data_IF_939254485171
#
_entry.id   IF_939254485171
#
_cell.length_a   1.000
_cell.length_b   1.000
_cell.length_c   1.000
_cell.angle_alpha   90.00
_cell.angle_beta   90.00
_cell.angle_gamma   90.00
#
_symmetry.space_group_name_H-M   'P 1'
#
loop_
_entity.id
_entity.type
_entity.pdbx_description
1 polymer ?
#
# COMPACT_ATOMS: atom_id res chain seq x y z
N UNK A 1 -19.84 13.74 -0.48
CA UNK A 1 -18.72 14.14 -1.11
C UNK A 1 -17.71 13.02 -0.81
N UNK A 2 -16.99 12.80 -1.13
CA UNK A 2 -15.62 12.26 -0.52
C UNK A 2 -14.73 13.61 -0.41
N UNK A 3 -13.96 13.65 0.54
CA UNK A 3 -12.86 15.12 0.35
C UNK A 3 -11.43 14.54 -0.80
N UNK A 4 -11.49 16.03 -1.18
CA UNK A 4 -9.54 15.23 -2.40
C UNK A 4 -8.68 14.36 -1.53
N UNK A 5 -8.92 13.72 -1.94
CA UNK A 5 -7.51 12.96 -1.25
C UNK A 5 -6.11 13.53 -2.07
N UNK A 6 -5.30 14.19 -1.45
CA UNK A 6 -4.08 14.36 -1.26
C UNK A 6 -2.99 13.46 -2.39
N UNK A 7 -2.90 13.42 -3.65
CA UNK A 7 -2.12 12.53 -4.39
C UNK A 7 -0.87 12.80 -4.06
N UNK A 8 0.25 11.89 -3.27
CA UNK A 8 1.80 12.03 -3.10
C UNK A 8 2.40 11.47 -3.73
N UNK A 9 3.55 11.36 -4.15
CA UNK A 9 4.42 10.97 -4.87
C UNK A 9 5.09 10.02 -3.96
N UNK A 10 5.86 9.10 -4.29
CA UNK A 10 6.61 7.81 -3.44
C UNK A 10 7.09 7.82 -2.53
N UNK A 11 8.17 8.93 -2.58
CA UNK A 11 9.00 9.29 -1.73
C UNK A 11 8.25 9.94 -0.58
N UNK A 12 7.42 10.81 -0.87
CA UNK A 12 6.66 11.85 -0.27
C UNK A 12 5.24 10.77 1.17
N UNK A 13 5.43 10.13 0.14
CA UNK A 13 4.55 8.74 0.83
C UNK A 13 5.55 8.13 2.00
N UNK A 14 6.88 7.94 1.40
CA UNK A 14 7.52 7.04 2.45
C UNK A 14 8.34 7.42 3.58
N UNK A 15 8.74 9.00 2.92
CA UNK A 15 9.34 10.05 3.80
C UNK A 15 8.87 9.80 5.43
N UNK A 16 7.96 9.49 5.65
CA UNK A 16 7.68 9.26 7.10
C UNK A 16 7.66 8.00 7.84
N UNK A 17 8.06 6.91 7.12
CA UNK A 17 8.54 5.77 7.64
C UNK A 17 9.93 6.03 7.95
N UNK A 18 11.07 6.97 7.27
CA UNK A 18 12.53 6.90 7.29
C UNK A 18 12.60 7.52 8.84
N UNK A 19 11.42 8.47 9.19
CA UNK A 19 11.52 9.17 10.24
C UNK A 19 10.81 8.27 11.68
N UNK A 20 10.55 7.08 11.34
CA UNK A 20 10.02 6.38 12.35
C UNK A 20 10.56 6.06 13.77
N UNK A 21 9.80 6.35 14.97
CA UNK A 21 10.62 6.34 16.30
C UNK A 21 10.79 4.78 16.23
N UNK A 22 12.08 4.38 17.26
CA UNK A 22 12.83 2.81 17.65
C UNK A 22 11.22 2.53 18.42
N UNK A 23 10.17 3.16 18.75
CA UNK A 23 8.95 2.32 19.57
C UNK A 23 8.03 2.29 18.57
N UNK A 24 8.02 2.62 17.21
CA UNK A 24 6.95 2.30 16.19
C UNK A 24 6.68 0.81 15.93
N UNK A 25 6.06 -0.20 15.83
CA UNK A 25 6.33 -1.32 15.46
C UNK A 25 5.23 -0.95 13.88
N UNK A 26 6.05 -1.79 13.49
CA UNK A 26 5.77 -2.09 12.10
C UNK A 26 5.59 -3.59 11.71
N UNK A 27 4.84 -3.94 10.57
CA UNK A 27 4.29 -5.41 10.34
C UNK A 27 3.93 -5.54 9.48
N UNK A 28 4.88 -5.98 7.89
CA UNK A 28 4.38 -6.56 6.76
C UNK A 28 3.03 -6.64 6.64
N UNK A 29 2.03 -6.64 6.08
CA UNK A 29 0.91 -6.73 5.64
C UNK A 29 0.72 -7.67 4.14
N UNK A 30 0.28 -7.91 3.57
CA UNK A 30 0.17 -8.61 2.14
C UNK A 30 -1.94 -8.43 1.98
N UNK A 31 -2.19 -7.81 0.81
CA UNK A 31 -3.49 -7.99 0.38
C UNK A 31 -3.54 -8.85 -1.24
N UNK A 32 -4.19 -9.70 -1.34
CA UNK A 32 -4.32 -10.11 -2.72
C UNK A 32 -5.32 -8.97 -3.17
N UNK A 33 -5.45 -8.50 -4.48
CA UNK A 33 -6.44 -7.71 -4.96
C UNK A 33 -6.85 -8.56 -6.62
N UNK A 34 -7.79 -8.63 -7.04
CA UNK A 34 -7.67 -8.78 -8.63
C UNK A 34 -7.61 -7.49 -9.58
N UNK A 35 -6.66 -7.48 -10.75
CA UNK A 35 -6.89 -6.65 -11.70
C UNK A 35 -7.58 -7.21 -12.85
N UNK A 36 -8.50 -6.40 -13.33
CA UNK A 36 -9.47 -7.28 -14.48
C UNK A 36 -9.59 -6.04 -15.52
N UNK A 37 -9.16 -6.94 -16.91
CA UNK A 37 -9.18 -6.32 -17.68
C UNK A 37 -9.74 -7.58 -19.47
N UNK A 38 -10.60 -5.73 -19.65
CA UNK A 38 -11.21 -6.98 -20.87
C UNK A 38 -10.97 -6.71 -22.18
N UNK A 39 -10.57 -8.18 -22.55
CA UNK A 39 -10.22 -8.40 -23.74
C UNK A 39 -11.05 -9.07 -24.80
N UNK A 40 -12.06 -8.07 -25.15
CA UNK A 40 -12.92 -8.28 -26.58
C UNK A 40 -14.58 -8.89 -26.31
N UNK A 41 -14.19 -9.82 -25.26
CA UNK A 41 -15.08 -10.88 -25.61
C UNK A 41 -15.64 -11.11 -23.78
N UNK A 42 -14.50 -11.16 -23.06
CA UNK A 42 -14.77 -11.69 -21.48
C UNK A 42 -13.84 -10.52 -20.71
N UNK A 43 -14.17 -10.33 -19.66
CA UNK A 43 -13.16 -10.37 -18.47
C UNK A 43 -12.35 -11.03 -17.98
N UNK A 44 -10.49 -10.61 -18.37
CA UNK A 44 -10.02 -11.60 -17.80
C UNK A 44 -9.07 -10.96 -16.15
N UNK A 45 -9.59 -11.41 -15.05
CA UNK A 45 -9.12 -11.05 -14.02
C UNK A 45 -7.88 -12.05 -13.92
N UNK A 46 -6.94 -10.83 -13.26
CA UNK A 46 -5.35 -11.71 -12.99
C UNK A 46 -5.23 -11.27 -10.79
N UNK A 47 -5.07 -11.75 -10.50
CA UNK A 47 -5.19 -11.76 -8.76
C UNK A 47 -3.03 -11.17 -8.89
N UNK A 48 -2.75 -10.10 -8.38
CA UNK A 48 -2.01 -9.51 -7.80
C UNK A 48 -1.87 -9.14 -6.11
N UNK A 49 -0.88 -9.65 -5.28
CA UNK A 49 -0.04 -9.25 -4.55
C UNK A 49 -0.09 -7.70 -4.27
N UNK A 50 -0.24 -7.19 -3.43
CA UNK A 50 -0.12 -6.03 -2.53
C UNK A 50 0.38 -5.46 -1.33
N UNK A 51 1.79 -5.47 -1.13
CA UNK A 51 2.37 -5.30 0.16
C UNK A 51 2.06 -4.05 0.99
N UNK A 52 2.00 -3.65 1.82
CA UNK A 52 1.67 -2.70 3.17
C UNK A 52 2.41 -3.10 4.66
N UNK A 53 3.01 -1.92 4.78
CA UNK A 53 3.52 -2.30 5.80
C UNK A 53 2.51 -1.41 7.03
N UNK A 54 1.78 -2.23 7.85
CA UNK A 54 1.67 -1.37 8.98
C UNK A 54 1.80 -1.15 10.31
N UNK A 55 2.26 0.13 10.34
CA UNK A 55 3.12 0.97 11.37
C UNK A 55 2.21 1.45 12.75
N UNK A 56 2.39 0.87 13.83
CA UNK A 56 1.47 1.37 15.17
C UNK A 56 2.64 2.11 15.86
N UNK A 57 2.62 3.64 15.93
CA UNK A 57 3.53 3.67 16.79
C UNK A 57 2.24 4.55 18.30
N UNK A 58 2.92 4.55 19.51
CA UNK A 58 2.46 4.80 20.86
C UNK A 58 1.28 5.68 20.67
N UNK A 59 1.39 7.20 20.31
CA UNK A 59 0.66 8.25 20.05
C UNK A 59 0.24 8.69 18.64
N UNK A 60 -0.08 7.50 17.80
CA UNK A 60 -0.30 7.60 16.38
C UNK A 60 -1.87 6.88 15.72
N UNK A 61 -2.27 7.62 15.33
CA UNK A 61 -3.23 6.42 14.76
C UNK A 61 -2.47 5.43 13.54
N UNK A 62 -2.66 4.19 13.45
CA UNK A 62 -2.27 3.47 12.50
C UNK A 62 -2.27 3.74 11.14
N UNK A 63 -1.11 3.44 10.85
CA UNK A 63 -0.37 4.19 9.30
C UNK A 63 -0.37 3.24 8.54
N UNK A 64 -0.87 2.82 7.25
CA UNK A 64 -0.80 1.54 6.29
C UNK A 64 0.13 2.48 5.04
N UNK A 65 1.43 2.19 4.71
CA UNK A 65 2.40 2.27 3.94
C UNK A 65 2.53 1.80 2.71
N UNK A 66 2.02 1.81 1.66
CA UNK A 66 1.90 0.60 0.52
C UNK A 66 3.46 0.45 -0.40
N UNK A 67 4.27 -0.77 -0.06
CA UNK A 67 5.32 -0.51 -0.05
C UNK A 67 5.16 -2.00 -1.29
N UNK A 68 4.36 -2.12 -2.11
CA UNK A 68 4.35 -2.80 -3.55
C UNK A 68 5.33 -2.34 -4.34
N UNK A 69 6.37 -3.40 -5.01
CA UNK A 69 7.29 -2.61 -5.86
C UNK A 69 6.81 -3.51 -7.34
N UNK A 70 7.31 -3.51 -8.14
CA UNK A 70 7.32 -4.19 -9.52
C UNK A 70 7.66 -5.48 -9.62
N UNK A 71 8.88 -5.96 -8.46
CA UNK A 71 9.01 -7.50 -8.11
C UNK A 71 7.79 -8.41 -7.42
N UNK A 72 6.88 -7.64 -6.64
CA UNK A 72 6.32 -8.19 -5.42
C UNK A 72 5.52 -9.34 -6.13
N UNK A 73 5.26 -9.12 -7.57
CA UNK A 73 3.79 -10.27 -8.43
C UNK A 73 4.75 -10.76 -9.15
N UNK A 74 6.65 -10.76 -9.49
CA UNK A 74 7.35 -11.40 -10.10
C UNK A 74 7.66 -12.73 -9.55
#
# INVERSE_FOLDING_TARGET
MAPPTTIRTRDQALAPLATLDSQTNCRLKELVQWECQFKGAEYVCSPFKRLFEHCIAPDKSATNYEVTDTYTNS
#
